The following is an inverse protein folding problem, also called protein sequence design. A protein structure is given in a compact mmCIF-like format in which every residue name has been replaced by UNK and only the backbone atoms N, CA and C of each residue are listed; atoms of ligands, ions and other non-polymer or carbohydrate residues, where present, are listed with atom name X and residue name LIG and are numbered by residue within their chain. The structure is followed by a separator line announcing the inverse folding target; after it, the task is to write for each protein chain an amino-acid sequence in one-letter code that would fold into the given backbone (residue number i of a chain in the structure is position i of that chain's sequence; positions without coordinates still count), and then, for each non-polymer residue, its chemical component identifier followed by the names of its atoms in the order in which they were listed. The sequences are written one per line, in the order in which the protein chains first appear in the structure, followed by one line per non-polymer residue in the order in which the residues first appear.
data_IF_180842479130
#
_entry.id   IF_180842479130
#
_cell.length_a   1.000
_cell.length_b   1.000
_cell.length_c   1.000
_cell.angle_alpha   90.00
_cell.angle_beta   90.00
_cell.angle_gamma   90.00
#
_symmetry.space_group_name_H-M   'P 1'
#
loop_
_entity.id
_entity.type
_entity.pdbx_description
1 polymer ?
#
# COMPACT_ATOMS: atom_id res chain seq x y z
N UNK A 1 5.69 -8.03 -26.58
CA UNK A 1 5.45 -8.21 -25.50
C UNK A 1 4.27 -6.75 -24.55
N UNK A 2 3.60 -6.90 -24.75
CA UNK A 2 2.03 -6.21 -24.16
C UNK A 2 1.98 -6.65 -22.88
N UNK A 3 2.68 -6.37 -21.71
CA UNK A 3 2.41 -6.68 -20.33
C UNK A 3 0.76 -6.43 -20.63
N UNK A 4 0.76 -7.60 -19.83
CA UNK A 4 -0.91 -8.01 -19.89
C UNK A 4 -1.14 -6.57 -18.28
N UNK A 5 -2.15 -6.10 -18.88
CA UNK A 5 -2.63 -4.71 -17.88
C UNK A 5 -2.69 -5.22 -16.37
N UNK A 6 -1.91 -4.65 -15.82
CA UNK A 6 -2.12 -5.57 -13.91
C UNK A 6 -3.51 -5.44 -13.84
N UNK A 7 -4.37 -6.91 -13.71
CA UNK A 7 -5.75 -6.69 -12.79
C UNK A 7 -5.90 -6.45 -11.68
N UNK A 8 -6.62 -4.93 -11.38
CA UNK A 8 -6.77 -4.63 -10.24
C UNK A 8 -7.91 -4.82 -9.96
N UNK A 9 -8.38 -5.64 -10.54
CA UNK A 9 -10.28 -5.88 -9.99
C UNK A 9 -9.67 -6.86 -8.32
N UNK A 10 -9.09 -7.25 -8.30
CA UNK A 10 -8.95 -7.76 -6.84
C UNK A 10 -8.41 -6.73 -5.70
N UNK A 11 -7.90 -5.69 -6.23
CA UNK A 11 -6.98 -4.65 -5.13
C UNK A 11 -8.42 -3.37 -5.03
N UNK A 12 -9.77 -4.22 -4.27
CA UNK A 12 -10.80 -3.01 -3.73
C UNK A 12 -11.29 -3.68 -2.50
N UNK A 13 -11.77 -2.98 -1.79
CA UNK A 13 -12.44 -3.01 -0.31
C UNK A 13 -13.94 -2.68 -0.82
N UNK A 14 -14.28 -3.53 0.21
CA UNK A 14 -15.74 -4.04 0.68
C UNK A 14 -16.49 -2.41 1.82
N UNK A 15 -17.21 -1.72 1.13
CA UNK A 15 -17.71 -0.58 2.00
C UNK A 15 -19.46 -0.78 2.40
N UNK A 16 -19.93 -0.54 3.29
CA UNK A 16 -21.62 -0.51 2.99
C UNK A 16 -21.73 0.76 2.62
N UNK A 17 -22.82 0.60 1.66
CA UNK A 17 -23.73 1.67 1.38
C UNK A 17 -25.23 2.27 2.48
N UNK A 18 -25.54 3.66 1.73
CA UNK A 18 -26.75 4.10 2.45
C UNK A 18 -27.48 3.18 2.59
N UNK A 19 -27.55 1.95 1.71
CA UNK A 19 -28.72 1.25 1.62
C UNK A 19 -28.12 -0.49 2.27
N UNK A 20 -27.15 -0.55 3.40
CA UNK A 20 -26.31 -1.61 4.05
C UNK A 20 -25.84 -2.33 2.69
N UNK A 21 -25.81 -2.14 1.85
CA UNK A 21 -25.62 -2.95 0.43
C UNK A 21 -23.66 -2.85 0.26
N UNK A 22 -22.88 -4.08 0.36
CA UNK A 22 -21.74 -4.60 0.12
C UNK A 22 -21.02 -3.66 -1.35
N UNK A 23 -20.42 -2.70 -1.38
CA UNK A 23 -19.76 -1.97 -2.19
C UNK A 23 -18.52 -2.03 -2.73
N UNK A 24 -18.19 -2.99 -3.98
CA UNK A 24 -16.89 -2.99 -3.99
C UNK A 24 -15.74 -1.96 -4.21
N UNK A 25 -15.17 -1.08 -3.69
CA UNK A 25 -14.13 -0.09 -4.66
C UNK A 25 -12.87 -0.04 -4.51
N UNK A 26 -12.62 0.28 -5.64
CA UNK A 26 -11.07 0.14 -5.88
C UNK A 26 -10.08 1.12 -4.73
N UNK A 27 -8.68 0.58 -4.28
CA UNK A 27 -7.84 1.19 -3.27
C UNK A 27 -7.81 2.56 -3.43
N UNK A 28 -7.51 2.74 -5.01
CA UNK A 28 -7.35 4.36 -5.32
C UNK A 28 -8.27 4.99 -4.75
N UNK A 29 -9.35 5.12 -4.81
CA UNK A 29 -10.18 6.18 -4.37
C UNK A 29 -10.20 5.95 -2.54
N UNK A 30 -9.84 4.78 -1.86
CA UNK A 30 -9.69 5.07 -0.50
C UNK A 30 -8.47 5.98 -0.50
N UNK A 31 -7.52 5.96 -1.04
CA UNK A 31 -6.28 6.57 -0.48
C UNK A 31 -6.43 7.99 -0.71
N UNK A 32 -7.30 8.64 -2.18
CA UNK A 32 -7.21 9.53 -2.61
C UNK A 32 -8.24 10.64 -1.10
N UNK A 33 -9.43 9.76 -0.75
CA UNK A 33 -10.32 10.06 0.59
C UNK A 33 -9.38 10.35 1.45
N UNK A 34 -8.27 9.79 2.49
CA UNK A 34 -7.42 9.51 2.98
C UNK A 34 -6.40 11.14 3.30
N UNK A 35 -5.88 10.84 2.00
CA UNK A 35 -5.15 12.12 1.70
C UNK A 35 -6.03 13.56 1.63
N UNK A 36 -7.42 13.89 1.48
CA UNK A 36 -8.24 14.75 0.99
C UNK A 36 -8.55 14.86 2.73
N UNK A 37 -8.58 14.09 3.49
CA UNK A 37 -8.86 14.54 5.22
C UNK A 37 -7.58 14.61 5.57
N UNK A 38 -6.54 14.23 5.32
CA UNK A 38 -5.13 14.45 6.07
C UNK A 38 -5.01 15.96 5.91
N UNK A 39 -4.75 16.13 4.31
CA UNK A 39 -4.72 17.79 3.87
C UNK A 39 -5.98 18.65 4.56
N UNK A 40 -7.35 18.13 4.77
CA UNK A 40 -8.13 19.07 5.40
C UNK A 40 -7.81 19.36 6.57
N UNK A 41 -7.15 18.31 7.79
CA UNK A 41 -7.34 18.49 8.52
C UNK A 41 -5.46 19.18 8.98
N UNK A 42 -4.87 19.76 8.17
CA UNK A 42 -3.33 20.68 8.45
C UNK A 42 -3.73 21.89 8.64
N UNK A 43 -4.88 22.31 9.00
CA UNK A 43 -4.88 23.55 9.77
C UNK A 43 -4.21 25.00 9.45
N UNK A 44 -3.52 24.64 8.17
CA UNK A 44 -2.45 25.94 7.52
C UNK A 44 -0.93 25.40 7.91
N UNK A 45 -0.81 24.39 9.17
CA UNK A 45 0.60 23.62 9.02
C UNK A 45 1.34 23.48 7.61
N UNK A 46 2.39 23.82 7.38
CA UNK A 46 3.42 23.59 6.57
C UNK A 46 4.22 22.00 6.71
N UNK A 47 3.22 21.25 5.69
CA UNK A 47 4.06 19.46 5.99
C UNK A 47 5.45 19.43 4.84
N UNK A 48 6.27 18.98 5.27
CA UNK A 48 7.40 18.70 4.13
C UNK A 48 7.62 16.93 4.22
N UNK A 49 7.83 16.81 3.42
CA UNK A 49 8.13 15.20 2.87
C UNK A 49 6.65 14.46 3.23
N UNK A 50 5.69 15.00 2.52
CA UNK A 50 4.34 14.17 2.36
C UNK A 50 4.75 13.14 1.59
N UNK A 51 5.26 12.69 0.52
CA UNK A 51 5.13 11.66 -0.48
C UNK A 51 6.04 10.78 0.58
N UNK A 52 7.09 10.78 1.53
CA UNK A 52 8.18 9.80 1.62
C UNK A 52 6.97 9.02 3.09
N UNK A 53 5.89 10.15 3.91
CA UNK A 53 4.88 9.68 4.77
C UNK A 53 4.06 8.93 4.44
N UNK A 54 3.73 9.57 2.75
CA UNK A 54 2.37 8.16 2.28
C UNK A 54 3.23 7.05 2.12
N UNK A 55 4.59 7.19 0.96
CA UNK A 55 5.19 5.82 0.86
C UNK A 55 5.26 5.12 1.90
N UNK A 56 5.92 5.61 3.13
CA UNK A 56 5.87 4.36 4.79
C UNK A 56 4.42 3.63 4.61
N UNK A 57 3.54 4.98 5.00
CA UNK A 57 2.46 4.10 5.13
C UNK A 57 1.37 3.19 4.09
N UNK A 58 1.92 3.04 3.12
CA UNK A 58 1.56 1.89 2.14
C UNK A 58 2.61 0.97 2.11
N UNK A 59 4.35 1.05 2.35
CA UNK A 59 4.89 0.38 2.23
C UNK A 59 4.93 -0.72 3.35
N UNK A 60 4.65 -0.31 4.66
CA UNK A 60 4.82 -1.17 5.55
C UNK A 60 3.76 -2.18 5.71
N UNK A 61 2.55 -1.73 5.35
CA UNK A 61 1.23 -3.30 5.33
C UNK A 61 1.98 -3.48 4.17
N UNK A 62 2.18 -3.36 3.04
CA UNK A 62 2.56 -4.27 1.58
C UNK A 62 3.54 -5.46 1.64
N UNK A 63 4.88 -4.84 2.68
CA UNK A 63 5.57 -5.62 3.16
C UNK A 63 5.33 -7.21 3.85
N UNK A 64 4.82 -6.62 5.09
CA UNK A 64 4.04 -7.10 6.28
C UNK A 64 3.18 -8.16 5.46
N UNK A 65 2.28 -7.97 4.63
CA UNK A 65 1.50 -9.01 4.11
C UNK A 65 1.97 -9.87 2.90
N UNK A 66 2.93 -9.37 2.35
CA UNK A 66 4.30 -10.25 1.70
C UNK A 66 4.64 -11.23 2.12
N UNK A 67 5.37 -10.75 3.11
CA UNK A 67 6.32 -11.61 4.11
C UNK A 67 5.71 -12.60 4.57
N UNK A 68 4.09 -12.03 5.20
CA UNK A 68 3.20 -13.33 5.53
C UNK A 68 2.99 -14.55 4.49
N UNK A 69 2.34 -13.61 3.43
CA UNK A 69 2.24 -14.86 2.25
C UNK A 69 3.33 -15.92 1.50
N UNK A 70 4.44 -15.63 1.82
CA UNK A 70 5.79 -16.15 1.70
C UNK A 70 6.70 -16.27 2.20
N UNK A 71 5.54 -16.35 3.73
CA UNK A 71 6.02 -17.37 5.21
C UNK A 71 7.47 -17.28 5.00
N UNK A 72 8.24 -15.99 5.45
CA UNK A 72 9.04 -15.15 5.72
C UNK A 72 10.36 -15.48 5.00
N UNK A 73 10.10 -15.79 2.80
CA UNK A 73 11.09 -16.62 1.95
C UNK A 73 11.11 -14.91 1.48
N UNK A 74 12.12 -13.95 1.96
CA UNK A 74 12.62 -13.06 1.01
C UNK A 74 12.81 -13.08 -0.25
N UNK A 75 13.56 -14.12 -0.83
CA UNK A 75 13.73 -14.21 -1.81
C UNK A 75 12.23 -14.24 -2.68
N UNK A 76 11.66 -14.75 -2.51
CA UNK A 76 10.10 -15.24 -2.70
C UNK A 76 9.54 -13.96 -3.04
N UNK A 77 9.31 -13.27 -1.57
CA UNK A 77 8.73 -11.95 -1.51
C UNK A 77 9.35 -11.13 -2.83
N UNK A 78 10.86 -10.94 -2.57
CA UNK A 78 11.10 -10.00 -3.55
C UNK A 78 11.03 -10.39 -4.92
N UNK A 79 10.82 -11.50 -5.50
CA UNK A 79 10.34 -11.75 -7.28
C UNK A 79 8.78 -11.48 -6.91
N UNK A 80 8.35 -11.40 -5.90
CA UNK A 80 6.57 -11.76 -6.08
C UNK A 80 6.36 -9.79 -6.08
N UNK A 81 7.21 -9.08 -5.36
CA UNK A 81 7.55 -7.44 -5.39
C UNK A 81 7.85 -7.34 -6.66
N UNK A 82 8.31 -7.93 -7.58
CA UNK A 82 9.65 -7.25 -8.73
C UNK A 82 10.78 -6.55 -8.11
N UNK A 83 11.17 -6.13 -6.82
CA UNK A 83 12.37 -6.05 -6.73
C UNK A 83 13.82 -6.88 -6.21
N UNK A 84 14.52 -6.15 -6.49
CA UNK A 84 16.09 -6.97 -6.11
C UNK A 84 15.88 -7.11 -4.13
N UNK A 85 16.23 -8.28 -3.75
CA UNK A 85 16.28 -8.94 -2.49
C UNK A 85 16.87 -8.04 -1.70
N UNK A 86 18.21 -7.30 -2.32
CA UNK A 86 18.75 -6.51 -1.31
C UNK A 86 18.08 -5.42 -0.87
N UNK A 87 17.27 -4.80 -1.88
CA UNK A 87 16.07 -3.74 -1.73
C UNK A 87 15.13 -3.84 -0.74
N UNK A 88 14.79 -5.10 -0.93
CA UNK A 88 13.35 -5.53 -0.21
C UNK A 88 14.23 -5.60 1.65
N UNK A 89 14.80 -6.13 1.94
CA UNK A 89 15.62 -6.00 2.79
C UNK A 89 16.08 -5.21 3.94
N UNK A 90 16.34 -3.91 2.86
CA UNK A 90 16.52 -2.45 3.43
C UNK A 90 15.13 -1.54 3.92
N UNK A 91 13.97 -2.25 2.82
CA UNK A 91 12.93 -1.97 3.15
C UNK A 91 12.06 -2.58 4.75
N UNK A 92 12.47 -3.86 4.86
CA UNK A 92 12.41 -4.28 6.05
C UNK A 92 13.23 -3.83 7.19
N UNK A 93 14.52 -3.45 6.86
CA UNK A 93 15.22 -3.10 8.21
C UNK A 93 14.59 -1.69 8.42
N UNK A 94 14.45 -0.99 7.72
CA UNK A 94 13.50 0.66 7.40
C UNK A 94 12.78 0.28 8.56
N UNK A 95 11.65 -0.66 8.07
CA UNK A 95 10.33 -0.34 8.95
C UNK A 95 10.16 -1.88 10.41
N UNK A 96 11.70 -2.44 10.55
CA UNK A 96 11.96 -2.95 12.39
C UNK A 96 11.17 -4.06 11.88
N UNK A 97 11.03 -5.05 10.28
CA UNK A 97 10.45 -5.89 9.88
C UNK A 97 11.37 -7.05 9.97
N UNK A 98 12.69 -6.83 10.31
CA UNK A 98 14.18 -8.12 10.12
C UNK A 98 14.03 -8.92 11.34
#
# INVERSE_FOLDING_TARGET
MLEDPIKTDFLVISTKNSQDQVVKKPFRTLVKKSLKYYLLNLNGKCVNNLYELMLAELEQPLLDIVMQHTRGNQTRAALMMGINRSTLRKKLKKYGMN
#
